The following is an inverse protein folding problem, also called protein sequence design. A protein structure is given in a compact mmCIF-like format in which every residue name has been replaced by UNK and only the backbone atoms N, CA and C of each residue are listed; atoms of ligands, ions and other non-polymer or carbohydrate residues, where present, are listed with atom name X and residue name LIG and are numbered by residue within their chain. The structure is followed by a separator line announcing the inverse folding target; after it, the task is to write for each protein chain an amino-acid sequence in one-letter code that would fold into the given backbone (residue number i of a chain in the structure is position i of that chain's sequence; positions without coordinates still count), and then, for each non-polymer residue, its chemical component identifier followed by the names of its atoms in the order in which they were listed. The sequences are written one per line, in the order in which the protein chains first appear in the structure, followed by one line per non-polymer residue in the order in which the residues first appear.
data_IF_135020155223
#
_entry.id   IF_135020155223
#
_cell.length_a   1.000
_cell.length_b   1.000
_cell.length_c   1.000
_cell.angle_alpha   90.00
_cell.angle_beta   90.00
_cell.angle_gamma   90.00
#
_symmetry.space_group_name_H-M   'P 1'
#
loop_
_entity.id
_entity.type
_entity.pdbx_description
1 polymer ?
#
# COMPACT_ATOMS: atom_id res chain seq x y z
N UNK A 1 -10.63 11.31 13.40
CA UNK A 1 -9.64 11.82 12.93
C UNK A 1 -10.12 13.47 11.81
N UNK A 2 -11.03 13.12 10.73
CA UNK A 2 -11.75 13.95 9.95
C UNK A 2 -12.11 15.40 10.97
N UNK A 3 -13.31 14.94 11.77
CA UNK A 3 -14.22 15.46 12.85
C UNK A 3 -13.24 16.52 13.30
N UNK A 4 -11.85 15.83 14.18
CA UNK A 4 -10.94 16.83 14.77
C UNK A 4 -10.29 17.64 13.83
N UNK A 5 -9.95 17.07 12.98
CA UNK A 5 -8.78 18.13 11.98
C UNK A 5 -9.69 19.05 11.45
N UNK A 6 -11.36 19.04 11.16
CA UNK A 6 -11.56 20.03 10.54
C UNK A 6 -11.57 19.84 8.66
N UNK A 7 -10.71 19.04 8.64
CA UNK A 7 -10.41 18.82 7.15
C UNK A 7 -11.58 18.50 6.32
N UNK A 8 -11.68 19.12 4.83
CA UNK A 8 -12.89 19.21 4.22
C UNK A 8 -12.09 18.45 3.32
N UNK A 9 -12.77 17.00 2.56
CA UNK A 9 -12.48 15.92 1.52
C UNK A 9 -12.56 17.35 0.34
N UNK A 10 -11.72 17.31 -0.78
CA UNK A 10 -12.47 17.61 -2.12
C UNK A 10 -12.96 16.58 -2.51
N UNK A 11 -14.30 17.06 -3.49
CA UNK A 11 -14.87 15.96 -4.38
C UNK A 11 -14.17 16.16 -5.87
N UNK A 12 -14.14 15.06 -6.03
CA UNK A 12 -13.76 14.53 -7.27
C UNK A 12 -14.96 14.75 -8.57
N UNK A 13 -14.52 16.21 -9.06
CA UNK A 13 -16.08 16.54 -9.88
C UNK A 13 -15.88 16.06 -11.63
N UNK A 14 -14.42 15.97 -12.22
CA UNK A 14 -13.59 15.81 -13.07
C UNK A 14 -14.20 14.43 -13.34
N UNK A 15 -15.00 14.23 -14.34
CA UNK A 15 -14.92 12.60 -14.67
C UNK A 15 -13.98 11.77 -14.86
N UNK A 16 -13.26 12.27 -15.89
CA UNK A 16 -11.49 11.58 -16.14
C UNK A 16 -11.10 11.10 -15.09
N UNK A 17 -10.55 12.02 -13.87
CA UNK A 17 -10.27 11.92 -12.35
C UNK A 17 -10.93 10.95 -11.82
N UNK A 18 -12.26 11.10 -11.91
CA UNK A 18 -12.73 10.15 -10.44
C UNK A 18 -12.35 8.44 -11.71
N UNK A 19 -13.16 8.86 -12.90
CA UNK A 19 -12.65 7.19 -13.77
C UNK A 19 -11.17 6.74 -13.29
N UNK A 20 -10.39 7.50 -13.29
CA UNK A 20 -8.50 7.42 -13.07
C UNK A 20 -8.46 6.63 -11.81
N UNK A 21 -9.07 7.10 -10.19
CA UNK A 21 -8.89 6.60 -9.43
C UNK A 21 -10.26 5.08 -9.04
N UNK A 22 -11.24 4.90 -9.64
CA UNK A 22 -12.16 4.13 -9.63
C UNK A 22 -11.40 2.60 -10.26
N UNK A 23 -10.53 3.05 -11.47
CA UNK A 23 -9.73 2.08 -12.42
C UNK A 23 -8.49 1.85 -11.56
N UNK A 24 -7.57 2.68 -10.63
CA UNK A 24 -6.67 2.56 -9.84
C UNK A 24 -7.17 1.51 -8.03
N UNK A 25 -8.45 1.83 -8.13
CA UNK A 25 -8.66 1.22 -6.76
C UNK A 25 -8.94 -0.62 -6.77
N UNK A 26 -8.25 -0.83 -5.76
CA UNK A 26 -8.29 -2.43 -5.25
C UNK A 26 -8.38 -2.46 -4.09
N UNK A 27 -8.79 -3.87 -3.61
CA UNK A 27 -9.28 -4.72 -2.23
C UNK A 27 -7.91 -4.87 -1.65
N UNK A 28 -8.34 -6.00 -0.62
CA UNK A 28 -7.14 -6.33 0.11
C UNK A 28 -6.11 -7.19 -1.14
N UNK A 29 -4.91 -7.46 -0.59
CA UNK A 29 -3.90 -7.44 -0.81
C UNK A 29 -3.97 -9.64 -0.53
N UNK A 30 -4.45 -10.31 -1.44
CA UNK A 30 -3.70 -11.82 -0.47
C UNK A 30 -2.97 -12.69 -1.67
N UNK A 31 -1.55 -13.00 -1.51
CA UNK A 31 -0.54 -13.47 -1.97
C UNK A 31 -0.53 -15.02 -1.08
N UNK A 32 0.39 -16.07 -2.08
CA UNK A 32 0.59 -17.11 -1.30
C UNK A 32 1.92 -17.51 -2.46
N UNK A 33 3.44 -16.86 -1.38
CA UNK A 33 4.70 -17.10 -1.98
C UNK A 33 5.21 -18.71 -1.99
N UNK A 34 5.20 -19.34 -1.25
CA UNK A 34 5.17 -20.58 -1.25
C UNK A 34 3.62 -21.35 -0.87
N UNK A 35 3.52 -22.75 -1.35
CA UNK A 35 2.38 -23.27 -1.24
C UNK A 35 2.40 -23.63 0.06
N UNK A 36 3.38 -24.64 0.74
CA UNK A 36 3.31 -25.27 1.81
C UNK A 36 4.40 -24.79 2.46
N UNK A 37 3.96 -24.82 3.71
CA UNK A 37 5.40 -24.41 4.53
C UNK A 37 5.28 -25.17 6.17
N UNK A 38 6.41 -25.77 6.60
CA UNK A 38 6.38 -26.60 7.90
C UNK A 38 7.20 -26.32 8.47
N UNK A 39 7.23 -25.92 9.95
CA UNK A 39 8.33 -25.37 10.74
C UNK A 39 8.80 -27.01 11.27
N UNK A 40 10.02 -27.31 11.54
CA UNK A 40 10.95 -28.04 12.45
C UNK A 40 10.76 -27.90 13.60
N UNK A 41 9.61 -27.42 14.89
CA UNK A 41 9.87 -27.45 15.67
C UNK A 41 9.74 -28.35 17.29
N UNK A 42 10.22 -28.23 18.21
CA UNK A 42 10.13 -29.39 18.98
C UNK A 42 8.91 -29.57 19.77
N UNK A 43 7.88 -28.49 19.65
CA UNK A 43 6.84 -28.16 20.59
C UNK A 43 5.58 -29.13 19.57
N UNK A 44 6.37 -29.45 18.52
CA UNK A 44 4.86 -30.21 17.45
C UNK A 44 5.19 -31.79 16.89
N UNK A 45 4.25 -31.81 16.21
CA UNK A 45 4.36 -33.46 15.89
C UNK A 45 5.06 -33.89 14.70
N UNK A 46 6.00 -34.74 14.98
CA UNK A 46 7.17 -35.01 13.53
C UNK A 46 7.96 -34.23 13.62
N UNK A 47 8.55 -34.03 14.80
CA UNK A 47 9.80 -33.18 14.92
C UNK A 47 11.14 -34.08 14.86
N UNK A 48 11.92 -33.96 14.27
CA UNK A 48 13.33 -34.23 13.90
C UNK A 48 14.30 -33.65 14.56
N UNK A 49 15.00 -34.77 15.21
CA UNK A 49 15.96 -33.34 16.27
C UNK A 49 17.47 -33.58 15.62
N UNK A 50 17.73 -34.44 14.23
CA UNK A 50 18.71 -34.36 13.37
C UNK A 50 18.82 -33.22 12.54
N UNK A 51 17.19 -32.38 12.51
CA UNK A 51 17.39 -31.25 11.87
C UNK A 51 17.34 -30.02 12.56
N UNK A 52 17.51 -29.06 11.77
CA UNK A 52 17.62 -27.83 12.07
C UNK A 52 15.90 -27.36 12.76
N UNK A 53 15.80 -26.65 14.07
CA UNK A 53 15.28 -26.28 14.58
C UNK A 53 14.34 -24.80 13.37
N UNK A 54 12.89 -24.90 13.37
CA UNK A 54 12.24 -23.72 12.18
C UNK A 54 11.43 -23.74 13.14
N UNK A 55 11.06 -22.41 12.56
CA UNK A 55 9.76 -21.66 13.32
C UNK A 55 8.71 -20.85 12.19
N UNK A 56 7.35 -20.80 12.45
CA UNK A 56 6.64 -20.17 11.82
C UNK A 56 5.87 -19.10 12.23
N UNK A 57 5.83 -17.66 11.82
CA UNK A 57 5.14 -16.96 12.54
C UNK A 57 4.32 -16.40 11.94
N UNK A 58 2.80 -16.36 13.05
CA UNK A 58 1.51 -15.69 12.71
C UNK A 58 1.54 -13.98 12.66
N UNK A 59 1.40 -13.07 12.33
CA UNK A 59 1.36 -11.49 12.18
C UNK A 59 0.46 -11.21 11.35
N UNK A 60 -1.10 -10.36 12.45
CA UNK A 60 -1.55 -9.78 12.15
C UNK A 60 -1.79 -8.05 12.22
N UNK A 61 -2.43 -7.39 11.88
CA UNK A 61 -2.16 -5.96 12.37
C UNK A 61 -3.58 -5.30 12.70
N UNK A 62 -3.50 -5.09 13.86
CA UNK A 62 -4.67 -4.83 14.86
C UNK A 62 -5.33 -3.59 14.05
N UNK A 63 -6.31 -3.31 13.81
CA UNK A 63 -6.80 -2.09 12.61
C UNK A 63 -6.38 -1.50 11.25
N UNK A 64 -5.87 -2.61 10.71
CA UNK A 64 -5.14 -1.86 9.65
C UNK A 64 -5.49 -0.57 8.70
N UNK A 65 -6.83 -0.31 8.06
CA UNK A 65 -7.59 0.51 7.89
C UNK A 65 -7.61 1.50 8.76
N UNK A 66 -7.84 1.69 10.18
CA UNK A 66 -8.03 2.34 10.82
C UNK A 66 -6.14 3.83 11.05
N UNK A 67 -5.33 2.68 11.03
CA UNK A 67 -3.95 3.04 10.90
C UNK A 67 -3.72 3.88 9.65
N UNK A 68 -3.94 3.48 8.57
CA UNK A 68 -3.88 4.00 7.56
C UNK A 68 -4.65 5.00 7.52
N UNK A 69 -5.81 5.43 7.90
CA UNK A 69 -6.65 6.50 8.04
C UNK A 69 -5.57 7.58 8.51
N UNK A 70 -4.98 7.06 9.60
CA UNK A 70 -4.01 7.93 10.26
C UNK A 70 -2.42 8.72 10.04
N UNK A 71 -2.45 7.91 8.73
CA UNK A 71 -1.47 8.36 7.85
C UNK A 71 -1.52 9.99 6.91
N UNK A 72 -0.56 10.28 6.51
CA UNK A 72 -0.79 11.15 5.61
C UNK A 72 -1.45 10.84 4.34
N UNK A 73 -2.93 10.82 3.73
CA UNK A 73 -3.45 10.73 2.78
C UNK A 73 -3.70 12.02 2.24
N UNK A 74 -4.37 11.99 0.78
CA UNK A 74 -4.63 12.89 -0.26
C UNK A 74 -6.23 13.49 0.28
N UNK A 75 -6.47 14.38 0.43
CA UNK A 75 -8.17 15.15 0.97
C UNK A 75 -8.32 15.94 -0.31
N UNK A 76 -7.21 16.77 -0.82
CA UNK A 76 -8.01 17.46 -1.84
C UNK A 76 -6.76 18.49 -2.60
N UNK A 77 -7.03 19.03 -3.71
CA UNK A 77 -5.57 19.88 -4.20
C UNK A 77 -5.52 19.34 -5.90
N UNK A 78 -6.51 18.22 -6.43
CA UNK A 78 -6.23 16.68 -7.56
C UNK A 78 -6.39 18.14 -8.61
N UNK A 79 -5.01 18.15 -9.44
CA UNK A 79 -5.01 18.54 -10.77
C UNK A 79 -4.19 17.44 -11.54
N UNK A 80 -4.68 17.35 -13.13
CA UNK A 80 -3.89 17.02 -13.70
C UNK A 80 -2.02 17.48 -14.11
N UNK A 81 -1.47 16.78 -14.10
CA UNK A 81 0.35 17.55 -13.92
C UNK A 81 0.09 17.35 -15.96
N UNK A 82 0.02 19.54 -15.77
CA UNK A 82 0.41 18.87 -17.52
C UNK A 82 1.92 19.14 -18.08
N UNK A 83 2.62 19.18 -17.46
CA UNK A 83 4.25 19.01 -17.41
C UNK A 83 4.51 17.47 -18.36
N UNK A 84 5.84 17.41 -18.66
CA UNK A 84 6.11 15.84 -19.16
C UNK A 84 6.19 14.82 -17.99
N UNK A 85 5.57 13.48 -18.32
CA UNK A 85 5.26 12.72 -17.38
C UNK A 85 6.68 11.92 -17.25
N UNK A 86 7.52 11.84 -17.98
CA UNK A 86 8.76 11.09 -17.92
C UNK A 86 9.50 12.00 -16.82
N UNK A 87 9.36 13.65 -16.46
CA UNK A 87 9.76 14.29 -15.17
C UNK A 87 9.08 14.20 -14.11
N UNK A 88 7.97 13.64 -14.40
CA UNK A 88 7.29 13.58 -13.07
C UNK A 88 7.51 12.40 -12.89
N UNK A 89 7.55 11.27 -13.23
CA UNK A 89 8.07 9.79 -13.14
C UNK A 89 9.56 10.12 -12.11
N UNK A 90 10.67 10.20 -12.71
CA UNK A 90 12.15 10.78 -12.35
C UNK A 90 11.98 11.32 -10.73
N UNK A 91 11.14 12.03 -10.33
CA UNK A 91 10.68 12.84 -9.37
C UNK A 91 10.28 11.82 -8.14
N UNK A 92 9.91 10.61 -8.57
CA UNK A 92 9.39 9.81 -7.45
C UNK A 92 10.84 9.23 -6.38
N UNK A 93 12.29 9.10 -7.33
CA UNK A 93 12.90 8.86 -6.08
C UNK A 93 13.89 9.80 -5.16
N UNK A 94 12.89 11.13 -5.26
CA UNK A 94 13.24 12.42 -3.98
C UNK A 94 11.85 12.67 -3.01
N UNK A 95 10.91 12.15 -3.20
CA UNK A 95 9.80 12.31 -2.70
C UNK A 95 9.50 11.20 -1.43
N UNK A 96 9.06 12.56 -0.60
CA UNK A 96 8.88 11.78 1.13
C UNK A 96 7.28 11.67 1.08
N UNK A 97 7.25 10.50 2.55
CA UNK A 97 5.72 10.52 2.88
C UNK A 97 5.03 11.98 3.77
N UNK A 98 5.97 12.48 3.94
CA UNK A 98 5.90 13.58 4.88
C UNK A 98 5.72 15.32 3.95
N UNK A 99 6.09 14.82 2.56
CA UNK A 99 5.97 16.02 1.56
C UNK A 99 4.43 16.32 1.67
N UNK A 100 4.74 17.77 1.41
CA UNK A 100 3.31 18.65 1.38
C UNK A 100 2.01 18.24 0.28
N UNK A 101 2.82 17.89 -0.98
CA UNK A 101 2.26 17.35 -2.09
C UNK A 101 2.69 16.12 -2.42
N UNK A 102 1.24 15.07 -2.31
CA UNK A 102 1.44 13.46 -2.90
C UNK A 102 1.19 13.64 -4.93
N UNK A 103 1.43 12.35 -5.42
CA UNK A 103 1.01 12.19 -6.98
C UNK A 103 0.67 10.78 -7.43
N UNK A 104 -0.33 10.61 -8.14
CA UNK A 104 -0.68 9.29 -8.62
C UNK A 104 -0.35 8.87 -10.20
N UNK A 105 0.34 7.88 -9.99
CA UNK A 105 0.69 7.81 -11.58
C UNK A 105 0.32 6.15 -11.69
N UNK A 106 -0.33 6.58 -13.19
CA UNK A 106 -0.77 5.19 -14.39
C UNK A 106 0.57 4.64 -15.08
N UNK A 107 1.59 3.42 -14.13
CA UNK A 107 2.82 3.01 -14.90
C UNK A 107 2.71 1.76 -15.73
N UNK A 108 2.93 1.42 -16.53
CA UNK A 108 3.76 0.12 -16.81
C UNK A 108 4.72 -0.57 -15.66
N UNK A 109 4.53 -1.72 -15.15
CA UNK A 109 5.21 -2.24 -14.17
C UNK A 109 5.83 -4.14 -14.91
N UNK A 110 7.14 -4.27 -14.83
CA UNK A 110 7.80 -4.91 -15.60
C UNK A 110 8.07 -6.48 -13.60
N UNK A 111 7.27 -7.14 -13.73
CA UNK A 111 7.88 -7.79 -12.39
C UNK A 111 9.05 -8.73 -12.38
N UNK A 112 10.23 -8.99 -11.98
CA UNK A 112 11.03 -9.80 -12.26
C UNK A 112 10.95 -11.00 -11.64
#
# INVERSE_FOLDING_TARGET
MLKFTSIRLNLLSDYKSKLFFERGTRGGLTKFSKLYAKANNPKTPGYKSDEPNTWLVYQDANNLYGWIMSQNIPYGGFSWYAGNPDVALAQLEYMEEADDAGRVYEVDISCP
#
